data_IF_312450828259
#
_entry.id   IF_312450828259
#
_cell.length_a   1.000
_cell.length_b   1.000
_cell.length_c   1.000
_cell.angle_alpha   90.00
_cell.angle_beta   90.00
_cell.angle_gamma   90.00
#
_symmetry.space_group_name_H-M   'P 1'
#
loop_
_entity.id
_entity.type
_entity.pdbx_description
1 polymer ?
#
# COMPACT_ATOMS: atom_id res chain seq x y z
N UNK A 1 68.37 45.69 -29.88
CA UNK A 1 67.82 45.36 -31.40
C UNK A 1 66.16 45.32 -30.86
N UNK A 2 65.32 46.27 -31.39
CA UNK A 2 64.10 46.70 -31.47
C UNK A 2 63.06 45.18 -30.52
N UNK A 3 62.36 46.65 -29.59
CA UNK A 3 61.09 46.15 -29.39
C UNK A 3 60.60 47.19 -30.33
N UNK A 4 58.96 46.70 -30.70
CA UNK A 4 58.24 48.07 -29.78
C UNK A 4 56.86 47.75 -29.46
N UNK A 5 55.90 48.12 -28.28
CA UNK A 5 54.80 48.77 -27.92
C UNK A 5 53.88 48.41 -28.04
N UNK A 6 52.60 48.15 -26.82
CA UNK A 6 51.78 48.60 -26.26
C UNK A 6 50.31 49.35 -26.30
N UNK A 7 49.77 48.85 -25.92
CA UNK A 7 48.77 50.00 -25.34
C UNK A 7 48.47 49.51 -23.52
N UNK A 8 48.06 50.26 -22.77
CA UNK A 8 47.60 50.35 -21.46
C UNK A 8 46.13 51.63 -22.09
N UNK A 9 45.11 51.41 -21.69
CA UNK A 9 44.24 52.45 -21.34
C UNK A 9 43.40 51.78 -19.67
N UNK A 10 43.43 52.89 -18.61
CA UNK A 10 42.59 52.92 -17.76
C UNK A 10 41.78 53.47 -17.38
N UNK A 11 40.36 53.76 -17.45
CA UNK A 11 39.01 54.91 -17.57
C UNK A 11 38.24 54.19 -16.28
N UNK A 12 38.25 54.41 -15.24
CA UNK A 12 36.98 55.15 -14.40
C UNK A 12 35.81 53.93 -14.31
N UNK A 13 35.56 54.24 -12.35
CA UNK A 13 34.72 54.65 -11.52
C UNK A 13 33.40 54.23 -11.70
N UNK A 14 32.33 53.33 -11.21
CA UNK A 14 31.17 53.22 -11.44
C UNK A 14 30.88 52.20 -9.81
N UNK A 15 31.18 53.55 -8.84
CA UNK A 15 30.50 52.93 -7.22
C UNK A 15 29.12 52.38 -7.40
N UNK A 16 28.74 51.76 -7.33
CA UNK A 16 27.43 51.74 -7.19
C UNK A 16 27.15 51.02 -5.74
N UNK A 17 26.60 50.97 -4.71
CA UNK A 17 26.30 51.20 -3.58
C UNK A 17 25.54 49.71 -3.89
N UNK A 18 25.64 48.68 -3.71
CA UNK A 18 24.70 47.23 -3.34
C UNK A 18 24.37 47.66 -1.94
N UNK A 19 23.29 47.64 -1.39
CA UNK A 19 22.85 48.16 0.00
C UNK A 19 22.91 46.88 0.40
N UNK A 20 23.32 46.72 1.81
CA UNK A 20 23.65 45.46 1.99
C UNK A 20 22.20 45.36 3.25
N UNK A 21 21.42 44.70 2.12
CA UNK A 21 20.41 44.09 2.71
C UNK A 21 20.69 42.87 3.44
N UNK A 22 21.11 42.36 4.48
CA UNK A 22 21.22 41.13 5.06
C UNK A 22 19.87 40.25 4.87
N UNK A 23 20.10 39.83 3.59
CA UNK A 23 19.26 38.52 3.25
C UNK A 23 19.20 37.54 4.03
N UNK A 24 17.93 37.58 4.31
CA UNK A 24 18.50 35.46 5.25
C UNK A 24 18.63 34.82 4.01
N UNK A 25 19.94 34.10 4.38
CA UNK A 25 19.96 33.09 2.87
C UNK A 25 19.16 32.48 2.24
N UNK A 26 19.44 32.55 1.01
CA UNK A 26 18.21 32.00 -0.49
C UNK A 26 17.70 30.41 0.29
N UNK A 27 19.00 30.04 1.33
CA UNK A 27 18.40 28.79 1.58
C UNK A 27 17.34 28.35 2.73
N UNK A 28 17.20 29.80 3.38
CA UNK A 28 16.26 29.76 4.96
C UNK A 28 15.09 29.56 4.61
N UNK A 29 14.54 30.18 3.02
CA UNK A 29 13.24 30.47 3.53
C UNK A 29 12.61 29.37 1.75
N UNK A 30 13.35 28.26 2.16
CA UNK A 30 12.82 27.49 0.52
C UNK A 30 11.57 26.37 1.15
N UNK A 31 11.49 26.36 2.54
CA UNK A 31 10.51 25.65 2.99
C UNK A 31 9.24 25.95 3.76
N UNK A 32 7.92 25.22 3.13
CA UNK A 32 6.56 25.94 3.91
C UNK A 32 6.67 25.07 4.89
N UNK A 33 6.44 25.43 5.72
CA UNK A 33 6.08 24.96 7.02
C UNK A 33 4.52 24.59 7.71
N UNK A 34 4.05 25.62 6.52
CA UNK A 34 2.32 25.17 6.97
C UNK A 34 2.15 24.07 5.79
N UNK A 35 3.31 23.42 4.90
CA UNK A 35 2.83 22.06 4.32
C UNK A 35 2.94 21.13 4.97
N UNK A 36 3.50 20.98 6.38
CA UNK A 36 4.12 20.16 7.27
C UNK A 36 2.98 19.15 7.65
N UNK A 37 3.16 18.04 7.50
CA UNK A 37 1.65 17.02 7.97
C UNK A 37 3.12 16.31 9.08
N UNK A 38 2.57 16.33 10.13
CA UNK A 38 2.76 15.06 11.45
C UNK A 38 1.76 13.95 11.11
N UNK A 39 2.63 12.82 11.72
CA UNK A 39 2.06 11.62 11.94
C UNK A 39 3.28 10.41 11.30
N UNK A 40 2.83 9.55 11.74
CA UNK A 40 3.63 7.92 11.33
C UNK A 40 3.17 6.96 9.95
N UNK A 41 4.30 6.94 9.22
CA UNK A 41 4.19 6.24 8.20
C UNK A 41 4.94 5.34 8.19
N UNK A 42 4.73 4.19 7.18
CA UNK A 42 5.62 2.90 7.22
C UNK A 42 5.59 2.75 5.89
N UNK A 43 6.98 2.76 4.96
CA UNK A 43 7.33 2.29 3.77
C UNK A 43 7.45 0.38 3.98
N UNK A 44 7.05 -0.39 2.72
CA UNK A 44 7.82 -0.90 2.45
C UNK A 44 8.60 -1.34 1.73
N UNK A 45 10.15 -1.53 1.90
CA UNK A 45 11.28 -1.36 1.49
C UNK A 45 11.78 -2.89 0.10
N UNK A 46 11.94 -2.82 -1.21
CA UNK A 46 11.91 -3.41 -1.99
C UNK A 46 13.45 -3.57 -2.42
N UNK A 47 14.20 -4.50 -2.91
CA UNK A 47 15.10 -4.68 -3.64
C UNK A 47 14.45 -4.80 -5.04
N UNK A 48 15.24 -3.87 -6.35
CA UNK A 48 14.64 -4.08 -7.69
C UNK A 48 15.68 -4.44 -8.59
N UNK A 49 15.62 -6.06 -8.96
CA UNK A 49 16.37 -6.53 -10.00
C UNK A 49 15.49 -7.23 -11.03
N UNK A 50 15.86 -6.43 -12.29
CA UNK A 50 15.48 -7.27 -14.00
C UNK A 50 14.17 -7.09 -13.85
N UNK A 51 13.21 -5.91 -13.08
CA UNK A 51 11.94 -5.44 -12.96
C UNK A 51 11.23 -6.29 -11.88
N UNK A 52 11.62 -7.34 -11.31
CA UNK A 52 11.24 -7.97 -10.19
C UNK A 52 11.56 -7.57 -9.03
N UNK A 53 10.32 -6.75 -8.33
CA UNK A 53 10.81 -6.34 -6.04
C UNK A 53 10.87 -7.56 -5.76
N UNK A 54 11.53 -7.29 -4.88
CA UNK A 54 12.00 -8.09 -3.60
C UNK A 54 11.64 -7.38 -2.21
N UNK A 55 10.55 -8.10 -1.66
CA UNK A 55 10.49 -7.32 0.01
C UNK A 55 11.90 -7.49 0.66
N UNK A 56 12.50 -6.56 1.34
CA UNK A 56 13.52 -6.99 2.28
C UNK A 56 13.14 -6.25 3.81
N UNK A 57 12.06 -5.48 4.20
CA UNK A 57 11.34 -5.11 5.00
C UNK A 57 10.96 -4.03 5.42
N UNK A 58 11.01 -3.25 6.44
CA UNK A 58 10.26 -1.76 6.37
C UNK A 58 10.88 -0.56 6.70
N UNK A 59 10.42 0.69 6.95
CA UNK A 59 11.48 1.58 6.80
C UNK A 59 9.89 2.28 7.56
N UNK A 60 9.74 2.83 9.37
CA UNK A 60 8.76 3.27 9.55
C UNK A 60 9.55 4.53 10.07
N UNK A 61 8.53 6.00 9.79
CA UNK A 61 8.79 7.25 9.96
C UNK A 61 7.86 8.02 11.04
N UNK A 62 8.04 8.72 11.78
CA UNK A 62 7.22 9.25 13.35
C UNK A 62 7.65 10.91 13.13
N UNK A 63 6.57 11.75 12.54
CA UNK A 63 7.33 12.74 12.16
C UNK A 63 6.12 13.49 13.69
N UNK A 64 6.44 14.22 14.50
CA UNK A 64 6.25 15.24 15.67
C UNK A 64 6.69 16.49 15.03
N UNK A 65 5.52 17.53 16.06
CA UNK A 65 6.38 18.65 16.34
C UNK A 65 5.76 18.84 18.11
N UNK A 66 7.12 19.46 18.70
CA UNK A 66 6.99 19.70 20.02
C UNK A 66 8.06 20.41 20.36
N UNK A 67 7.45 21.64 21.38
CA UNK A 67 8.71 22.89 21.60
C UNK A 67 8.93 23.40 20.34
N UNK A 68 8.34 24.05 19.54
CA UNK A 68 9.04 24.99 18.46
C UNK A 68 10.56 23.98 17.38
N UNK A 69 10.19 22.43 18.11
CA UNK A 69 10.86 21.59 17.15
C UNK A 69 10.49 20.54 16.41
N UNK A 70 10.63 19.96 15.14
CA UNK A 70 10.54 19.03 14.39
C UNK A 70 11.11 18.24 15.12
N UNK A 71 10.55 16.93 15.01
CA UNK A 71 11.19 15.62 15.49
C UNK A 71 10.68 14.68 14.76
N UNK A 72 12.22 13.99 14.25
CA UNK A 72 11.79 13.18 13.12
C UNK A 72 12.33 11.37 14.17
N UNK A 73 11.59 10.59 13.93
CA UNK A 73 11.97 9.61 14.40
C UNK A 73 11.95 8.78 13.29
N UNK A 74 12.91 7.59 13.04
CA UNK A 74 13.19 6.38 12.22
C UNK A 74 12.88 4.76 12.31
N UNK A 75 12.91 4.12 11.93
CA UNK A 75 13.61 2.53 12.42
C UNK A 75 13.23 1.94 11.12
N UNK A 76 14.44 1.36 10.29
CA UNK A 76 14.34 0.56 9.59
C UNK A 76 14.89 -0.77 10.28
N UNK A 77 13.90 -1.32 9.23
CA UNK A 77 13.89 -3.39 9.65
C UNK A 77 13.77 -4.20 8.89
N UNK A 78 15.28 -4.45 8.15
CA UNK A 78 15.39 -5.65 7.54
C UNK A 78 15.14 -6.99 7.68
N UNK A 79 15.00 -7.54 6.77
CA UNK A 79 14.54 -8.94 7.38
C UNK A 79 16.32 -9.67 7.83
N UNK A 80 16.25 -10.42 8.91
CA UNK A 80 17.51 -10.87 9.64
C UNK A 80 18.25 -9.97 9.93
N UNK A 81 18.19 -8.62 9.93
CA UNK A 81 19.01 -7.39 10.48
C UNK A 81 17.82 -6.93 11.79
N UNK A 82 19.05 -7.09 12.92
CA UNK A 82 18.36 -6.21 14.01
C UNK A 82 17.85 -4.41 13.53
N UNK A 83 16.66 -4.00 14.20
CA UNK A 83 16.63 -2.37 13.92
C UNK A 83 17.28 -1.62 14.38
N UNK A 84 17.50 -0.55 13.04
CA UNK A 84 18.55 0.73 13.43
C UNK A 84 17.12 1.70 13.39
N UNK A 85 18.28 2.55 14.21
CA UNK A 85 17.15 3.69 14.95
C UNK A 85 17.78 4.63 14.99
N UNK A 86 16.93 6.14 14.55
CA UNK A 86 17.38 7.18 14.47
C UNK A 86 16.42 8.29 15.32
N UNK A 87 16.64 9.35 15.35
CA UNK A 87 16.09 10.49 15.64
C UNK A 87 17.45 11.82 15.18
N UNK A 88 16.03 12.58 14.46
CA UNK A 88 16.79 13.97 14.13
C UNK A 88 15.88 14.68 14.66
N UNK A 89 16.34 15.67 14.69
CA UNK A 89 15.56 17.06 15.71
C UNK A 89 16.43 18.33 15.23
N UNK A 90 15.12 19.28 14.09
CA UNK A 90 15.18 20.23 13.69
C UNK A 90 14.76 21.32 14.25
N UNK A 91 15.19 22.45 14.20
CA UNK A 91 14.34 24.06 14.10
C UNK A 91 13.24 24.18 13.39
N UNK A 92 11.61 24.56 14.17
CA UNK A 92 10.53 23.79 13.37
C UNK A 92 10.64 25.44 12.15
N UNK A 93 10.77 26.42 13.02
CA UNK A 93 11.04 27.80 11.81
C UNK A 93 12.03 27.81 10.74
N UNK A 94 12.91 27.24 10.89
CA UNK A 94 14.34 27.35 10.18
C UNK A 94 15.05 25.93 9.22
N UNK A 95 14.50 25.06 10.24
CA UNK A 95 14.99 23.66 9.74
C UNK A 95 16.05 23.21 9.81
N UNK A 96 16.96 23.88 10.34
CA UNK A 96 18.28 24.10 11.00
C UNK A 96 18.28 22.14 11.56
N UNK A 97 19.03 21.55 11.59
CA UNK A 97 19.38 20.42 12.81
C UNK A 97 20.13 21.10 14.58
N UNK A 98 19.30 20.68 15.45
CA UNK A 98 19.95 20.82 16.68
C UNK A 98 19.98 19.62 16.94
N UNK A 99 19.73 17.77 17.16
CA UNK A 99 20.46 17.06 17.23
C UNK A 99 20.34 15.52 15.98
N UNK A 100 20.75 14.68 16.53
CA UNK A 100 20.85 13.78 15.80
C UNK A 100 21.22 12.66 16.31
N UNK A 101 20.78 11.55 17.01
CA UNK A 101 20.93 10.23 17.19
C UNK A 101 21.06 8.96 15.99
N UNK A 102 22.04 7.61 15.98
CA UNK A 102 21.69 6.83 15.71
C UNK A 102 22.00 5.44 15.89
N UNK A 103 21.73 4.62 16.21
CA UNK A 103 21.86 3.31 16.82
C UNK A 103 21.31 2.12 16.07
N UNK A 104 22.54 1.46 15.74
CA UNK A 104 22.46 0.00 14.82
C UNK A 104 23.44 -0.92 15.28
N UNK A 105 22.96 -2.53 14.60
CA UNK A 105 24.29 -3.53 14.83
C UNK A 105 25.47 -2.48 14.48
N UNK A 106 25.93 -1.90 13.59
CA UNK A 106 27.25 -1.53 12.87
C UNK A 106 27.50 -0.04 13.67
N UNK A 107 27.08 0.41 14.16
CA UNK A 107 27.34 2.19 14.79
C UNK A 107 26.20 2.70 16.17
N UNK A 108 26.90 3.45 16.85
CA UNK A 108 25.80 4.59 17.56
C UNK A 108 26.88 5.66 17.46
N UNK A 109 26.09 6.78 17.05
CA UNK A 109 26.39 8.31 16.75
C UNK A 109 25.27 9.10 17.65
N UNK A 110 25.86 10.22 17.93
CA UNK A 110 25.28 11.06 18.69
C UNK A 110 25.70 12.72 17.94
N UNK A 111 25.30 13.53 17.39
CA UNK A 111 25.30 14.92 17.02
C UNK A 111 24.15 15.70 18.03
N UNK A 112 25.48 16.57 18.34
CA UNK A 112 25.17 18.38 18.80
C UNK A 112 24.97 19.44 17.89
N UNK A 113 24.03 20.20 17.26
CA UNK A 113 24.38 21.00 16.27
C UNK A 113 24.28 22.22 16.52
N UNK A 114 25.32 23.18 16.65
CA UNK A 114 25.41 24.42 17.33
C UNK A 114 26.36 25.43 16.49
N UNK A 115 26.80 26.54 16.45
CA UNK A 115 28.50 27.17 16.27
C UNK A 115 29.39 25.99 15.43
N UNK A 116 29.24 24.86 16.36
CA UNK A 116 30.03 23.92 16.07
C UNK A 116 29.35 22.52 16.14
N UNK A 117 29.49 21.66 15.21
CA UNK A 117 29.01 20.05 15.42
C UNK A 117 29.83 19.42 16.24
N UNK A 118 28.62 18.61 17.44
CA UNK A 118 29.96 18.09 18.28
C UNK A 118 29.50 16.61 18.18
N UNK A 119 30.22 15.59 19.46
CA UNK A 119 29.19 14.39 19.36
C UNK A 119 30.49 13.14 19.72
N UNK A 120 29.87 12.03 18.68
CA UNK A 120 30.84 11.02 18.64
C UNK A 120 30.41 9.83 17.72
N UNK A 121 31.18 9.56 17.33
CA UNK A 121 30.93 8.10 15.87
C UNK A 121 31.26 6.84 16.72
N UNK A 122 31.14 5.76 17.17
CA UNK A 122 31.32 4.18 17.52
C UNK A 122 30.93 3.30 16.41
N UNK A 123 32.75 3.02 16.21
CA UNK A 123 31.96 2.31 15.04
C UNK A 123 32.19 0.83 15.71
N UNK A 124 30.78 0.06 16.07
CA UNK A 124 30.89 -1.22 16.50
C UNK A 124 31.85 -2.62 16.37
N UNK A 125 31.77 -2.70 15.14
CA UNK A 125 32.57 -3.66 14.53
C UNK A 125 34.34 -3.69 14.73
N UNK A 126 34.60 -2.48 14.87
CA UNK A 126 35.95 -1.89 15.25
C UNK A 126 36.32 -1.99 16.64
N UNK A 127 35.14 -1.48 17.60
CA UNK A 127 35.04 -0.75 19.00
C UNK A 127 35.67 0.76 18.86
N UNK A 128 35.86 1.33 17.71
CA UNK A 128 36.46 2.36 17.58
C UNK A 128 35.62 3.73 17.90
N UNK A 129 35.78 4.78 18.87
CA UNK A 129 35.32 6.14 19.15
C UNK A 129 35.77 7.09 18.89
N UNK A 130 35.25 7.64 17.70
CA UNK A 130 35.63 8.85 17.18
C UNK A 130 34.78 10.10 17.97
N UNK A 131 35.72 11.00 18.39
CA UNK A 131 35.34 12.09 18.48
C UNK A 131 34.99 13.29 17.18
N UNK A 132 33.74 13.73 17.86
CA UNK A 132 32.97 14.48 16.34
C UNK A 132 33.44 16.14 17.01
N UNK A 133 34.21 17.11 16.66
CA UNK A 133 33.97 18.48 16.13
C UNK A 133 34.42 19.76 15.00
N UNK A 134 33.53 19.81 14.45
CA UNK A 134 33.39 20.17 13.42
C UNK A 134 32.64 21.79 12.89
N UNK A 135 32.75 22.96 12.20
CA UNK A 135 32.60 23.85 11.80
C UNK A 135 30.79 23.68 11.75
N UNK A 136 29.72 24.11 12.27
CA UNK A 136 28.68 24.45 12.81
C UNK A 136 27.64 25.48 11.94
N UNK A 137 28.52 26.64 11.84
CA UNK A 137 28.22 28.31 11.58
C UNK A 137 27.87 28.26 10.00
N UNK A 138 27.75 27.27 9.15
CA UNK A 138 26.92 27.44 7.78
C UNK A 138 25.48 26.85 7.74
N UNK A 139 24.37 27.21 7.41
CA UNK A 139 23.09 26.93 6.98
C UNK A 139 23.02 25.43 6.42
N UNK A 140 22.30 24.28 6.49
CA UNK A 140 22.36 22.85 6.02
C UNK A 140 21.08 22.44 6.98
N UNK A 141 20.94 21.10 6.59
CA UNK A 141 19.89 20.52 7.17
C UNK A 141 20.50 19.20 7.15
N UNK A 142 19.54 18.17 8.08
CA UNK A 142 20.14 16.95 8.26
C UNK A 142 19.94 15.86 7.41
N UNK A 143 20.80 15.20 7.12
CA UNK A 143 20.71 13.66 5.88
C UNK A 143 19.56 12.86 6.25
N UNK A 144 19.15 12.95 7.41
CA UNK A 144 18.03 12.37 7.31
C UNK A 144 16.18 12.67 7.27
N UNK A 145 16.43 14.32 7.80
CA UNK A 145 15.39 15.10 7.74
C UNK A 145 15.26 15.14 6.42
N UNK A 146 16.31 15.71 5.42
CA UNK A 146 15.82 16.43 3.97
C UNK A 146 14.64 15.49 2.99
N UNK A 147 14.84 14.44 3.02
CA UNK A 147 13.90 13.85 2.40
C UNK A 147 12.21 14.05 2.32
N UNK A 148 11.62 13.83 4.00
CA UNK A 148 11.05 14.75 4.51
C UNK A 148 10.51 16.26 4.22
N UNK A 149 11.59 16.89 3.97
CA UNK A 149 11.95 18.32 3.37
C UNK A 149 11.46 18.55 2.03
N UNK A 150 11.52 17.69 1.09
CA UNK A 150 10.73 17.79 0.22
C UNK A 150 9.63 18.07 -0.48
N UNK A 151 8.77 17.75 0.69
CA UNK A 151 7.71 17.59 0.58
C UNK A 151 6.79 19.06 1.13
N UNK A 152 8.03 20.09 1.90
CA UNK A 152 7.76 21.63 2.28
C UNK A 152 8.17 22.36 0.94
N UNK A 153 8.52 21.69 0.13
CA UNK A 153 9.29 22.60 -0.96
C UNK A 153 8.22 23.24 -1.94
N UNK A 154 7.91 24.71 -2.46
CA UNK A 154 6.86 25.06 -3.42
C UNK A 154 7.21 24.19 -4.75
N UNK A 155 6.79 22.74 -4.58
CA UNK A 155 7.15 22.18 -6.03
C UNK A 155 5.84 22.59 -7.10
N UNK A 156 6.87 22.65 -8.09
CA UNK A 156 5.95 22.73 -9.16
C UNK A 156 6.48 22.26 -10.28
N UNK A 157 6.39 22.32 -11.67
CA UNK A 157 6.90 21.74 -12.96
C UNK A 157 8.05 22.40 -13.14
N UNK A 158 9.25 21.68 -13.69
CA UNK A 158 10.58 22.86 -13.78
C UNK A 158 11.16 23.64 -12.15
N UNK A 159 10.37 23.14 -11.16
CA UNK A 159 11.40 23.32 -9.78
C UNK A 159 12.57 23.11 -9.61
N UNK A 160 13.73 24.21 -9.30
CA UNK A 160 15.09 23.62 -8.85
C UNK A 160 15.51 24.16 -7.59
N UNK A 161 16.19 23.71 -6.63
CA UNK A 161 16.89 24.23 -5.46
C UNK A 161 18.30 23.51 -5.63
N UNK A 162 18.90 24.22 -4.72
CA UNK A 162 20.13 23.41 -3.57
C UNK A 162 19.67 23.46 -2.47
N UNK A 163 19.96 21.98 -2.18
CA UNK A 163 19.56 22.22 -0.65
C UNK A 163 21.18 21.59 0.36
N UNK A 164 22.18 22.42 1.32
CA UNK A 164 23.01 21.85 1.77
C UNK A 164 22.63 21.06 3.05
N UNK A 165 23.00 19.67 2.89
CA UNK A 165 22.75 18.38 3.64
C UNK A 165 24.18 18.72 4.52
N UNK A 166 23.52 17.76 5.84
CA UNK A 166 24.82 17.83 6.42
C UNK A 166 24.49 16.10 6.87
N UNK A 167 25.76 14.94 6.60
CA UNK A 167 26.02 13.76 6.94
C UNK A 167 27.52 13.41 7.68
N UNK A 168 27.66 13.10 8.49
CA UNK A 168 28.67 12.66 9.28
C UNK A 168 29.07 11.47 8.71
N UNK A 169 30.34 11.33 8.21
CA UNK A 169 30.64 9.89 7.30
C UNK A 169 32.56 10.34 8.16
N UNK A 170 32.70 9.23 8.73
CA UNK A 170 34.44 9.05 9.46
C UNK A 170 34.97 9.52 8.32
N UNK A 171 34.95 8.94 7.09
CA UNK A 171 35.60 9.25 5.65
C UNK A 171 35.83 10.15 5.08
N UNK A 172 34.74 11.31 5.28
CA UNK A 172 34.67 12.29 4.57
C UNK A 172 35.47 13.08 4.80
N UNK A 173 36.05 14.30 3.88
CA UNK A 173 36.90 15.62 4.02
C UNK A 173 35.78 16.80 3.86
N UNK A 174 34.72 16.61 3.74
CA UNK A 174 33.66 17.57 4.02
C UNK A 174 32.34 16.56 4.61
N UNK A 175 31.86 16.65 5.92
CA UNK A 175 30.20 16.54 6.04
C UNK A 175 29.42 17.39 5.57
N UNK A 176 29.26 18.40 4.58
CA UNK A 176 28.39 19.06 4.17
C UNK A 176 28.31 18.62 2.41
N UNK A 177 27.34 18.38 2.14
CA UNK A 177 26.92 18.23 0.72
C UNK A 177 25.88 18.61 -0.03
N UNK A 178 25.96 19.04 -1.32
CA UNK A 178 24.73 19.30 -1.84
C UNK A 178 23.63 18.53 -2.53
N UNK A 179 22.26 18.55 -1.81
CA UNK A 179 21.60 17.66 -2.29
C UNK A 179 20.71 18.44 -3.37
N UNK A 180 20.86 18.31 -5.20
CA UNK A 180 20.44 19.14 -5.89
C UNK A 180 18.79 18.54 -6.39
N UNK A 181 17.59 19.25 -6.55
CA UNK A 181 16.38 18.91 -7.01
C UNK A 181 16.55 19.27 -8.37
N UNK A 182 17.09 18.52 -8.84
CA UNK A 182 17.45 18.53 -10.55
C UNK A 182 15.55 19.26 -11.40
N UNK A 183 14.82 17.84 -11.20
CA UNK A 183 13.56 18.00 -11.91
C UNK A 183 12.60 17.28 -10.98
N UNK A 184 11.76 18.87 -10.92
CA UNK A 184 10.22 18.46 -10.63
C UNK A 184 8.99 18.44 -11.87
N UNK A 185 8.19 17.48 -11.82
CA UNK A 185 7.26 17.03 -13.04
C UNK A 185 6.37 16.83 -12.43
N UNK A 186 4.94 16.87 -13.50
CA UNK A 186 3.54 16.35 -12.46
C UNK A 186 3.93 14.38 -13.02
N UNK A 187 3.31 14.10 -12.52
CA UNK A 187 3.13 12.38 -12.61
C UNK A 187 1.99 11.46 -12.27
N UNK A 188 1.52 10.14 -11.72
CA UNK A 188 0.68 9.74 -11.47
C UNK A 188 1.05 8.44 -10.08
N UNK A 189 0.97 8.48 -9.21
CA UNK A 189 0.58 7.50 -8.35
C UNK A 189 -0.78 6.42 -8.17
N UNK A 190 -0.52 5.05 -8.14
CA UNK A 190 -1.61 4.15 -8.45
C UNK A 190 -1.55 3.75 -6.64
N UNK A 191 -2.49 3.66 -5.71
CA UNK A 191 -2.60 3.89 -4.58
C UNK A 191 -3.38 2.29 -4.86
N UNK A 192 -2.82 0.78 -3.91
CA UNK A 192 -3.90 -0.22 -3.91
C UNK A 192 -5.16 0.18 -2.87
N UNK A 193 -4.91 0.81 -2.39
CA UNK A 193 -6.21 1.52 -0.84
C UNK A 193 -6.95 1.87 -1.83
N UNK A 194 -6.39 3.52 -2.27
CA UNK A 194 -7.09 5.10 -2.44
C UNK A 194 -7.07 4.99 -3.84
N UNK A 195 -6.31 4.43 -4.40
CA UNK A 195 -6.72 5.02 -6.13
C UNK A 195 -5.90 5.60 -7.09
N UNK A 196 -5.72 6.38 -7.55
CA UNK A 196 -5.02 7.08 -8.24
C UNK A 196 -5.08 8.93 -7.63
N UNK A 197 -3.42 8.86 -7.97
CA UNK A 197 -3.41 10.68 -7.20
C UNK A 197 -2.60 10.85 -7.92
N UNK A 198 -2.38 12.23 -8.25
CA UNK A 198 -1.66 13.10 -8.92
C UNK A 198 -0.76 13.75 -8.10
N UNK A 199 0.91 13.61 -8.53
CA UNK A 199 1.89 14.23 -7.75
C UNK A 199 2.90 14.63 -8.45
N UNK A 200 3.67 15.20 -7.37
CA UNK A 200 5.52 15.71 -8.09
C UNK A 200 6.10 14.45 -8.02
N UNK A 201 6.82 14.36 -9.03
CA UNK A 201 7.86 13.26 -9.26
C UNK A 201 9.06 14.21 -8.64
N UNK A 202 10.01 13.85 -7.83
CA UNK A 202 10.98 14.97 -7.44
C UNK A 202 12.23 14.14 -7.70
N UNK A 203 13.10 14.55 -8.42
CA UNK A 203 14.39 14.14 -8.85
C UNK A 203 15.61 14.67 -7.90
N UNK A 204 16.04 13.98 -7.36
CA UNK A 204 17.08 14.67 -6.69
C UNK A 204 18.73 14.25 -6.76
N UNK A 205 19.43 14.78 -7.33
CA UNK A 205 20.46 14.35 -6.86
C UNK A 205 21.94 14.62 -5.67
N UNK A 206 22.45 13.52 -5.41
CA UNK A 206 24.00 14.23 -4.89
C UNK A 206 25.48 14.30 -5.90
N UNK A 207 25.58 15.06 -6.26
CA UNK A 207 26.84 15.18 -7.14
C UNK A 207 28.07 14.44 -6.80
N UNK A 208 28.34 14.64 -5.69
CA UNK A 208 29.86 14.40 -5.01
C UNK A 208 29.85 12.30 -4.76
N UNK A 209 28.74 11.94 -4.34
CA UNK A 209 28.39 10.59 -4.56
C UNK A 209 28.14 9.82 -5.55
N UNK A 210 27.08 10.63 -6.40
CA UNK A 210 26.50 10.35 -7.56
C UNK A 210 25.04 9.63 -7.23
N UNK A 211 24.97 9.98 -5.79
CA UNK A 211 23.69 9.24 -5.36
C UNK A 211 22.30 9.96 -6.27
N UNK A 212 21.45 9.21 -6.27
CA UNK A 212 20.20 9.72 -6.77
C UNK A 212 19.01 9.14 -6.33
N UNK A 213 18.26 9.63 -6.55
CA UNK A 213 16.51 9.27 -5.43
C UNK A 213 15.40 10.58 -6.56
N UNK A 214 14.42 9.67 -6.53
CA UNK A 214 13.34 9.72 -6.94
C UNK A 214 11.93 9.62 -5.98
N UNK A 215 11.42 10.91 -5.88
CA UNK A 215 10.16 10.95 -4.68
C UNK A 215 8.80 10.82 -5.31
N UNK A 216 7.81 9.92 -4.95
CA UNK A 216 6.84 10.51 -5.30
C UNK A 216 5.65 11.01 -4.49
N UNK A 217 5.23 12.32 -4.06
CA UNK A 217 4.94 13.20 -3.30
C UNK A 217 3.60 14.10 -3.86
N UNK A 218 2.48 13.33 -3.04
CA UNK A 218 0.86 14.34 -3.48
C UNK A 218 0.88 15.56 -3.48
N UNK A 219 0.14 16.35 -4.80
CA UNK A 219 -0.11 17.32 -4.95
C UNK A 219 -0.94 18.11 -3.47
N UNK A 220 -1.94 17.48 -3.64
CA UNK A 220 -2.73 18.08 -2.57
C UNK A 220 -2.60 17.82 -0.98
N UNK A 221 -1.92 16.64 -0.51
CA UNK A 221 -1.62 16.49 0.65
C UNK A 221 -0.66 16.15 1.31
N UNK A 222 0.20 16.40 -0.02
CA UNK A 222 2.01 16.11 0.52
C UNK A 222 2.60 15.08 1.09
N UNK A 223 1.58 13.85 0.90
CA UNK A 223 2.12 12.77 1.16
C UNK A 223 2.80 12.06 0.38
N UNK A 224 3.61 11.09 1.50
CA UNK A 224 5.21 10.67 0.13
C UNK A 224 4.65 9.36 -0.45
N UNK A 225 4.19 8.89 -1.41
CA UNK A 225 3.82 7.64 -1.85
C UNK A 225 5.03 6.72 -1.83
N UNK A 226 6.32 6.99 -2.79
CA UNK A 226 7.45 6.49 -2.97
C UNK A 226 8.29 7.23 -3.05
N UNK A 227 9.64 6.36 -2.54
CA UNK A 227 11.18 6.81 -2.69
C UNK A 227 11.87 5.85 -3.79
N UNK A 228 12.47 5.75 -4.65
CA UNK A 228 13.08 4.77 -5.18
C UNK A 228 14.95 5.46 -5.28
N UNK A 229 15.49 4.94 -4.67
CA UNK A 229 17.27 5.39 -4.59
C UNK A 229 18.16 4.24 -5.17
N UNK A 230 19.21 4.98 -5.62
CA UNK A 230 20.13 4.26 -6.19
C UNK A 230 21.34 4.62 -5.89
N UNK A 231 21.76 3.19 -5.53
CA UNK A 231 23.61 3.65 -4.74
C UNK A 231 24.00 2.38 -5.50
N UNK A 232 25.49 2.51 -6.38
CA UNK A 232 26.57 1.78 -7.63
C UNK A 232 25.32 0.48 -8.10
N UNK A 233 24.27 1.32 -9.04
CA UNK A 233 23.48 0.37 -10.01
C UNK A 233 22.30 -0.19 -9.36
N UNK A 234 22.09 -0.53 -7.63
CA UNK A 234 21.17 -1.23 -7.15
C UNK A 234 20.18 -0.15 -6.71
N UNK A 235 18.63 -0.52 -7.27
CA UNK A 235 18.03 0.21 -6.66
C UNK A 235 17.16 -0.71 -5.35
N UNK A 236 16.95 0.37 -4.45
CA UNK A 236 15.91 0.25 -2.84
C UNK A 236 14.76 1.07 -3.80
N UNK A 237 13.80 0.62 -3.52
CA UNK A 237 12.61 1.29 -3.68
C UNK A 237 11.57 1.12 -2.41
N UNK A 238 11.12 1.83 -2.06
CA UNK A 238 10.24 1.97 -0.44
C UNK A 238 8.72 2.66 -0.83
N UNK A 239 7.62 1.93 -0.42
CA UNK A 239 6.82 2.13 -1.01
C UNK A 239 5.53 2.28 0.23
N UNK A 240 4.77 3.75 -0.04
CA UNK A 240 3.98 3.69 1.38
C UNK A 240 2.70 2.64 1.86
N UNK A 241 2.81 1.91 2.87
CA UNK A 241 1.97 0.88 3.19
C UNK A 241 0.44 1.59 3.55
N UNK A 242 0.33 2.42 3.47
CA UNK A 242 -0.70 3.34 3.65
C UNK A 242 -1.29 2.73 5.02
N UNK A 243 -0.58 2.76 5.87
CA UNK A 243 -1.10 2.58 7.56
C UNK A 243 -1.84 2.63 8.16
N UNK A 244 -2.25 3.95 7.89
CA UNK A 244 -3.10 5.03 8.60
C UNK A 244 -5.02 4.52 7.32
N UNK A 245 -4.98 4.44 6.57
CA UNK A 245 -6.02 4.07 5.61
C UNK A 245 -6.90 2.99 6.39
N UNK A 246 -7.91 3.34 6.99
CA UNK A 246 -9.17 2.71 7.44
C UNK A 246 -10.08 3.59 7.11
N UNK A 247 -11.29 2.98 6.09
CA UNK A 247 -12.65 3.37 6.42
C UNK A 247 -13.37 2.86 6.95
N UNK A 248 -13.07 2.22 7.65
CA UNK A 248 -14.16 1.47 8.37
C UNK A 248 -14.60 2.55 9.55
N UNK A 249 -15.77 3.03 9.91
CA UNK A 249 -16.08 4.42 10.69
C UNK A 249 -16.66 3.44 12.15
N UNK A 250 -17.60 2.67 11.78
CA UNK A 250 -18.20 2.06 12.81
C UNK A 250 -17.32 1.21 14.10
N UNK A 251 -17.62 1.70 15.23
CA UNK A 251 -16.38 1.55 16.13
C UNK A 251 -16.92 -0.09 16.66
N UNK A 252 -16.05 -1.02 16.71
CA UNK A 252 -15.84 -2.35 16.89
C UNK A 252 -15.80 -2.76 18.75
N UNK A 253 -16.82 -3.22 19.52
CA UNK A 253 -16.68 -4.17 20.21
C UNK A 253 -16.37 -5.51 20.77
N UNK A 254 -15.35 -5.69 20.81
CA UNK A 254 -15.04 -7.39 20.58
C UNK A 254 -15.94 -7.86 21.76
N UNK A 255 -16.31 -7.19 22.83
CA UNK A 255 -16.96 -8.24 24.15
C UNK A 255 -18.15 -8.69 23.91
N UNK A 256 -18.77 -7.85 23.45
CA UNK A 256 -20.58 -8.03 22.80
C UNK A 256 -20.44 -8.63 21.55
N UNK A 257 -19.23 -8.53 20.78
CA UNK A 257 -19.51 -8.92 19.38
C UNK A 257 -19.21 -10.73 20.04
N UNK A 258 -17.95 -11.42 20.89
CA UNK A 258 -18.22 -12.14 21.68
C UNK A 258 -19.25 -13.16 21.76
N UNK A 259 -19.90 -12.35 22.65
CA UNK A 259 -21.37 -12.54 23.41
C UNK A 259 -22.01 -13.38 22.30
N UNK A 260 -22.11 -12.16 21.26
CA UNK A 260 -23.44 -13.04 19.91
C UNK A 260 -23.14 -14.40 19.45
N UNK A 261 -21.83 -15.02 19.68
CA UNK A 261 -21.49 -16.24 18.99
C UNK A 261 -21.04 -17.00 20.24
N UNK A 262 -20.97 -16.61 21.54
CA UNK A 262 -20.61 -17.93 22.54
C UNK A 262 -21.44 -17.79 23.25
N UNK A 263 -22.38 -16.97 23.99
CA UNK A 263 -23.29 -16.16 25.11
C UNK A 263 -24.67 -16.78 24.66
N UNK A 264 -24.97 -17.32 23.67
CA UNK A 264 -26.40 -18.12 23.54
C UNK A 264 -26.89 -19.37 23.22
N UNK A 265 -27.63 -19.96 23.39
CA UNK A 265 -28.87 -21.37 23.61
C UNK A 265 -28.93 -21.18 21.90
N UNK A 266 -28.95 -20.37 20.71
CA UNK A 266 -29.52 -20.58 19.68
C UNK A 266 -29.01 -21.66 18.79
N UNK A 267 -28.81 -22.34 17.66
CA UNK A 267 -28.94 -23.21 16.56
C UNK A 267 -29.27 -22.51 15.26
N UNK A 268 -27.97 -22.57 14.39
CA UNK A 268 -28.13 -22.43 13.24
C UNK A 268 -27.66 -23.71 12.37
N UNK A 269 -28.99 -24.37 11.56
CA UNK A 269 -28.03 -25.55 10.75
C UNK A 269 -28.75 -25.61 9.65
N UNK A 270 -27.95 -26.13 9.12
CA UNK A 270 -28.25 -25.88 7.26
C UNK A 270 -27.77 -27.00 6.50
N UNK A 271 -28.15 -26.95 5.14
CA UNK A 271 -27.29 -27.60 3.85
C UNK A 271 -26.68 -26.60 3.11
N UNK A 272 -25.50 -27.41 1.70
CA UNK A 272 -24.81 -26.73 1.61
C UNK A 272 -24.95 -27.60 -0.04
N UNK A 273 -25.23 -26.20 -0.75
CA UNK A 273 -25.35 -27.20 -2.46
C UNK A 273 -25.25 -26.60 -3.66
N UNK A 274 -25.24 -26.76 -4.69
CA UNK A 274 -25.15 -25.94 -5.97
C UNK A 274 -26.18 -27.24 -6.41
N UNK A 275 -26.85 -25.94 -7.54
CA UNK A 275 -27.74 -26.28 -8.93
C UNK A 275 -26.97 -25.99 -10.03
N UNK A 276 -26.71 -26.28 -11.11
CA UNK A 276 -26.30 -26.23 -12.49
C UNK A 276 -28.00 -26.33 -12.98
N UNK A 277 -27.85 -25.45 -14.39
CA UNK A 277 -29.16 -25.71 -15.10
C UNK A 277 -28.05 -25.68 -16.67
N UNK A 278 -28.29 -26.39 -17.28
CA UNK A 278 -28.40 -26.38 -19.31
C UNK A 278 -29.17 -25.49 -19.60
N UNK A 279 -28.53 -24.45 -20.01
CA UNK A 279 -28.93 -23.25 -20.29
C UNK A 279 -28.45 -23.37 -21.86
N UNK A 280 -29.27 -23.72 -22.48
CA UNK A 280 -29.59 -24.15 -24.15
C UNK A 280 -30.04 -23.17 -24.64
N UNK A 281 -30.39 -21.42 -24.17
CA UNK A 281 -30.61 -20.59 -24.61
C UNK A 281 -32.41 -20.54 -25.26
N UNK A 282 -33.31 -21.63 -24.68
CA UNK A 282 -34.30 -21.55 -25.44
C UNK A 282 -35.91 -21.07 -24.52
N UNK A 283 -37.01 -20.78 -24.52
CA UNK A 283 -37.76 -20.68 -23.78
C UNK A 283 -38.19 -21.65 -23.06
N UNK A 284 -38.11 -22.93 -23.88
CA UNK A 284 -38.37 -24.79 -23.39
C UNK A 284 -36.88 -24.91 -21.82
N UNK A 285 -35.58 -24.69 -21.92
CA UNK A 285 -35.04 -24.87 -21.40
C UNK A 285 -35.55 -24.17 -19.62
N UNK A 286 -35.91 -22.99 -19.99
CA UNK A 286 -36.56 -22.33 -18.22
C UNK A 286 -37.51 -23.35 -18.00
N UNK A 287 -38.35 -24.14 -18.58
CA UNK A 287 -39.52 -24.92 -18.82
C UNK A 287 -39.40 -26.35 -17.96
N UNK A 288 -37.85 -26.41 -18.26
CA UNK A 288 -37.17 -28.03 -17.66
C UNK A 288 -36.79 -27.42 -16.13
N UNK A 289 -37.76 -27.15 -15.58
CA UNK A 289 -37.22 -27.15 -14.36
C UNK A 289 -38.17 -28.20 -13.50
N UNK A 290 -38.73 -29.59 -14.56
CA UNK A 290 -38.79 -30.70 -14.05
C UNK A 290 -37.93 -31.53 -14.09
N UNK A 291 -36.90 -31.55 -14.94
CA UNK A 291 -35.65 -32.20 -14.89
C UNK A 291 -34.63 -32.06 -14.01
N UNK A 292 -34.69 -31.87 -12.53
CA UNK A 292 -33.18 -31.68 -11.81
C UNK A 292 -32.01 -32.19 -12.18
N UNK A 293 -31.40 -31.47 -13.20
CA UNK A 293 -30.12 -31.03 -12.95
C UNK A 293 -29.20 -31.91 -11.44
N UNK A 294 -28.66 -32.53 -11.37
CA UNK A 294 -28.46 -32.97 -9.84
C UNK A 294 -28.12 -32.35 -9.13
N UNK A 295 -28.78 -32.13 -7.95
CA UNK A 295 -28.23 -31.45 -6.48
C UNK A 295 -26.75 -32.19 -5.74
N UNK A 296 -25.52 -30.70 -6.38
CA UNK A 296 -24.27 -31.31 -5.91
C UNK A 296 -24.16 -30.94 -4.41
N UNK A 297 -23.86 -31.32 -3.55
CA UNK A 297 -23.90 -31.28 -2.13
C UNK A 297 -22.19 -31.01 -1.71
N UNK A 298 -22.01 -29.78 -1.04
CA UNK A 298 -20.54 -29.20 -0.37
C UNK A 298 -20.28 -30.98 0.11
N UNK A 299 -19.12 -31.12 -0.16
CA UNK A 299 -18.59 -32.63 0.47
C UNK A 299 -18.11 -32.19 2.18
N UNK A 300 -17.74 -33.30 2.71
CA UNK A 300 -17.28 -33.52 3.55
C UNK A 300 -16.07 -32.49 3.89
N UNK A 301 -16.20 -31.68 4.87
CA UNK A 301 -14.82 -31.41 5.48
C UNK A 301 -15.04 -29.67 4.91
N UNK A 302 -16.14 -29.42 3.93
CA UNK A 302 -15.87 -27.86 3.31
C UNK A 302 -16.17 -26.84 4.76
N UNK A 303 -15.88 -25.74 4.38
CA UNK A 303 -15.79 -24.88 5.47
C UNK A 303 -17.02 -24.12 5.57
N UNK A 304 -17.88 -23.97 6.34
CA UNK A 304 -18.84 -22.99 6.72
C UNK A 304 -18.62 -21.92 7.96
N UNK A 305 -18.08 -20.61 7.51
CA UNK A 305 -18.04 -19.43 7.97
C UNK A 305 -19.26 -18.49 8.94
N UNK A 306 -19.38 -18.56 10.16
CA UNK A 306 -20.09 -17.67 10.82
C UNK A 306 -20.00 -16.19 10.63
N UNK A 307 -20.14 -15.26 10.16
CA UNK A 307 -19.83 -13.81 10.36
C UNK A 307 -20.90 -12.88 11.60
N UNK A 308 -20.48 -12.44 12.71
CA UNK A 308 -21.70 -11.55 13.66
C UNK A 308 -21.81 -10.48 12.35
N UNK A 309 -23.31 -9.88 12.20
CA UNK A 309 -23.72 -9.22 11.12
C UNK A 309 -23.55 -8.20 12.02
N UNK A 310 -23.59 -7.56 12.66
CA UNK A 310 -23.44 -6.24 13.46
C UNK A 310 -22.91 -4.91 12.36
N UNK A 311 -23.30 -3.98 12.84
CA UNK A 311 -22.41 -2.64 12.41
C UNK A 311 -21.02 -2.73 11.55
N UNK A 312 -20.19 -2.99 12.59
CA UNK A 312 -19.10 -3.12 12.24
C UNK A 312 -18.84 -3.84 11.01
N UNK A 313 -19.52 -5.11 11.13
CA UNK A 313 -19.24 -6.36 10.03
C UNK A 313 -19.95 -6.14 8.79
N UNK A 314 -21.30 -5.21 8.84
CA UNK A 314 -21.88 -4.70 7.61
C UNK A 314 -20.95 -3.75 6.89
N UNK A 315 -20.41 -3.26 7.39
CA UNK A 315 -19.53 -1.49 6.97
C UNK A 315 -18.32 -2.30 6.76
N UNK A 316 -17.56 -3.06 7.42
CA UNK A 316 -16.50 -4.11 6.67
C UNK A 316 -16.73 -4.41 5.29
N UNK A 317 -17.54 -5.65 5.13
CA UNK A 317 -18.17 -5.74 4.12
C UNK A 317 -18.57 -5.35 3.06
N UNK A 318 -19.19 -4.10 3.23
CA UNK A 318 -19.90 -3.40 1.71
C UNK A 318 -18.06 -2.33 1.68
N UNK A 319 -17.55 -1.99 2.29
CA UNK A 319 -16.04 -1.07 1.92
C UNK A 319 -15.22 -2.02 1.63
N UNK A 320 -15.25 -3.66 0.99
CA UNK A 320 -14.27 -3.80 0.77
C UNK A 320 -14.96 -4.51 -0.22
N UNK A 321 -16.40 -4.56 -0.32
CA UNK A 321 -16.93 -5.14 -2.05
C UNK A 321 -16.94 -3.85 -2.79
N UNK A 322 -16.69 -2.86 -2.04
CA UNK A 322 -16.65 -1.44 -2.92
C UNK A 322 -14.91 -1.74 -3.33
N UNK A 323 -13.93 -2.03 -2.40
CA UNK A 323 -13.20 -1.68 -2.73
C UNK A 323 -12.11 -2.89 -4.33
N UNK A 324 -12.86 -4.09 -3.87
CA UNK A 324 -12.80 -4.92 -5.09
C UNK A 324 -13.10 -4.86 -6.39
N UNK A 325 -14.39 -4.28 -6.22
CA UNK A 325 -15.16 -3.64 -8.02
C UNK A 325 -14.52 -2.93 -8.45
N UNK A 326 -13.37 -2.21 -7.79
CA UNK A 326 -12.89 -0.81 -7.95
C UNK A 326 -11.29 -1.12 -8.26
N UNK A 327 -10.76 -2.65 -8.41
CA UNK A 327 -9.75 -3.28 -8.70
C UNK A 327 -8.55 -3.09 -7.46
N UNK A 328 -9.37 -2.47 -6.18
CA UNK A 328 -8.60 -2.12 -4.89
C UNK A 328 -8.19 -3.24 -3.84
N UNK A 329 -7.19 -3.06 -3.14
CA UNK A 329 -7.23 -4.16 -1.82
C UNK A 329 -8.25 -3.39 -0.66
N UNK A 330 -8.64 -5.03 -0.10
CA UNK A 330 -9.62 -4.65 0.87
C UNK A 330 -8.97 -4.34 2.14
N UNK A 331 -9.59 -3.37 3.21
CA UNK A 331 -9.00 -3.59 4.70
C UNK A 331 -8.94 -4.66 5.07
N UNK A 332 -7.69 -5.09 5.96
CA UNK A 332 -7.94 -6.66 6.51
C UNK A 332 -8.90 -6.35 7.84
N UNK A 333 -9.25 -7.53 7.97
CA UNK A 333 -9.97 -7.62 9.39
C UNK A 333 -8.96 -7.36 10.40
N UNK A 334 -9.43 -6.31 11.64
CA UNK A 334 -8.55 -6.97 12.94
C UNK A 334 -8.85 -8.25 13.44
N UNK A 335 -7.37 -8.44 14.45
CA UNK A 335 -7.55 -9.35 14.90
C UNK A 335 -8.74 -9.39 15.88
N UNK A 336 -9.21 -8.53 16.46
CA UNK A 336 -10.09 -8.81 17.66
C UNK A 336 -11.48 -9.22 16.83
N UNK A 337 -12.10 -8.72 15.87
CA UNK A 337 -12.41 -8.79 15.05
C UNK A 337 -12.36 -10.41 14.18
N UNK A 338 -11.34 -10.67 14.04
CA UNK A 338 -11.10 -11.80 13.56
C UNK A 338 -11.19 -12.85 14.61
N UNK A 339 -11.03 -12.65 15.53
CA UNK A 339 -11.82 -13.84 16.52
C UNK A 339 -13.03 -14.25 16.83
N UNK A 340 -13.83 -13.31 16.18
CA UNK A 340 -15.67 -13.02 16.87
C UNK A 340 -15.84 -13.76 15.42
N UNK A 341 -15.50 -14.63 14.06
CA UNK A 341 -15.83 -15.12 12.92
C UNK A 341 -15.91 -16.96 14.02
N UNK A 342 -16.73 -17.24 13.63
CA UNK A 342 -16.95 -19.01 14.18
C UNK A 342 -16.93 -19.58 12.50
N UNK A 343 -16.69 -20.59 12.55
CA UNK A 343 -16.07 -21.91 11.73
C UNK A 343 -16.74 -23.07 12.08
N UNK A 344 -17.14 -23.98 11.35
CA UNK A 344 -17.55 -25.04 11.13
C UNK A 344 -17.51 -25.96 9.84
N UNK A 345 -17.71 -27.24 10.05
CA UNK A 345 -17.72 -28.06 8.74
C UNK A 345 -18.80 -28.52 8.41
N UNK A 346 -18.87 -28.78 6.80
CA UNK A 346 -19.77 -29.93 6.90
C UNK A 346 -19.47 -31.23 7.51
N UNK A 347 -20.60 -31.57 8.08
CA UNK A 347 -20.01 -33.08 9.21
C UNK A 347 -20.63 -34.59 8.45
N UNK A 348 -21.63 -34.41 7.25
CA UNK A 348 -22.19 -35.65 6.13
C UNK A 348 -22.13 -35.30 4.80
N UNK A 349 -21.45 -36.57 4.07
CA UNK A 349 -21.80 -36.84 2.75
C UNK A 349 -23.43 -35.70 2.11
N UNK A 350 -24.47 -35.14 3.08
CA UNK A 350 -24.99 -34.78 2.46
C UNK A 350 -25.00 -33.11 2.64
N UNK A 351 -23.96 -32.56 3.03
CA UNK A 351 -23.67 -31.08 3.02
C UNK A 351 -24.21 -30.18 3.91
N UNK A 352 -24.59 -30.90 5.23
CA UNK A 352 -25.05 -30.39 6.62
C UNK A 352 -24.24 -29.85 7.32
N UNK A 353 -24.53 -28.77 8.02
CA UNK A 353 -23.65 -27.94 8.90
C UNK A 353 -24.36 -28.08 9.85
N UNK A 354 -23.70 -27.36 11.41
CA UNK A 354 -24.55 -26.51 12.42
C UNK A 354 -23.70 -25.42 12.80
N UNK A 355 -24.14 -24.34 13.66
CA UNK A 355 -23.59 -23.32 14.65
C UNK A 355 -24.31 -23.28 15.99
N UNK A 356 -23.34 -23.65 17.22
CA UNK A 356 -24.62 -23.82 18.14
C UNK A 356 -23.81 -22.37 19.04
N UNK A 357 -24.96 -22.24 20.13
CA UNK A 357 -24.46 -21.29 21.37
C UNK A 357 -24.42 -19.61 20.72
N UNK A 358 -25.67 -19.25 19.76
CA UNK A 358 -25.85 -18.28 19.08
C UNK A 358 -26.55 -17.38 19.97
N UNK A 359 -26.65 -16.34 20.27
CA UNK A 359 -27.45 -15.09 20.72
C UNK A 359 -28.74 -14.53 19.58
N UNK A 360 -29.89 -14.19 19.96
CA UNK A 360 -30.22 -13.47 18.67
C UNK A 360 -29.64 -12.45 17.92
N UNK A 361 -29.94 -12.27 16.87
CA UNK A 361 -28.87 -11.29 16.26
C UNK A 361 -29.34 -12.07 14.36
N UNK A 362 -28.16 -10.80 13.99
CA UNK A 362 -27.70 -11.21 12.51
C UNK A 362 -26.99 -11.78 12.26
N UNK A 363 -27.14 -12.70 11.35
CA UNK A 363 -25.27 -14.07 11.04
C UNK A 363 -25.23 -13.40 9.14
N UNK A 364 -24.09 -13.36 8.85
CA UNK A 364 -23.76 -13.65 7.71
C UNK A 364 -22.89 -14.99 8.10
N UNK A 365 -23.82 -16.30 6.92
CA UNK A 365 -22.84 -17.02 6.33
C UNK A 365 -22.35 -17.39 5.43
N UNK A 366 -21.26 -17.59 5.33
CA UNK A 366 -20.47 -17.93 4.08
C UNK A 366 -19.30 -19.12 3.66
N UNK A 367 -19.54 -19.66 2.41
CA UNK A 367 -19.12 -20.72 2.00
C UNK A 367 -18.80 -21.20 0.68
N UNK A 368 -17.34 -21.74 0.15
CA UNK A 368 -16.88 -21.88 -1.06
C UNK A 368 -16.50 -23.68 -1.05
N UNK A 369 -17.24 -23.77 -2.14
CA UNK A 369 -16.89 -25.36 -2.70
C UNK A 369 -17.33 -25.55 -4.46
N UNK A 370 -16.14 -26.59 -4.79
CA UNK A 370 -15.98 -26.61 -5.97
C UNK A 370 -17.42 -27.97 -6.52
N UNK A 371 -17.88 -27.72 -7.86
CA UNK A 371 -18.85 -28.31 -8.01
C UNK A 371 -19.00 -28.44 -9.75
N UNK A 372 -19.40 -29.57 -10.52
CA UNK A 372 -18.82 -29.69 -12.07
C UNK A 372 -20.11 -29.09 -12.33
N UNK A 373 -19.41 -27.94 -13.51
CA UNK A 373 -20.71 -27.81 -14.29
C UNK A 373 -20.99 -28.59 -15.43
N UNK A 374 -22.05 -28.82 -16.26
CA UNK A 374 -22.71 -29.57 -17.63
C UNK A 374 -22.89 -28.60 -18.28
N UNK A 375 -22.48 -28.98 -19.46
CA UNK A 375 -23.53 -27.61 -20.57
C UNK A 375 -23.10 -28.78 -21.68
N UNK A 376 -24.23 -28.58 -22.34
CA UNK A 376 -24.41 -29.02 -24.08
C UNK A 376 -24.45 -28.04 -25.42
N UNK A 377 -23.81 -28.44 -26.18
CA UNK A 377 -23.37 -27.44 -27.30
C UNK A 377 -23.62 -28.40 -28.71
N UNK A 378 -24.52 -27.43 -29.36
CA UNK A 378 -24.66 -28.09 -31.23
C UNK A 378 -23.08 -27.83 -31.77
N UNK A 379 -22.90 -28.69 -32.49
CA UNK A 379 -21.24 -28.21 -33.12
C UNK A 379 -21.81 -28.85 -34.62
N UNK A 380 -21.75 -27.95 -35.47
CA UNK A 380 -21.52 -28.35 -36.96
C UNK A 380 -20.80 -29.20 -37.26
N UNK A 381 -21.33 -30.53 -37.85
CA UNK A 381 -20.17 -31.66 -38.16
C UNK A 381 -20.51 -31.91 -39.55
N UNK A 382 -20.87 -31.44 -39.94
CA UNK A 382 -21.05 -31.80 -42.16
C UNK A 382 -22.16 -30.47 -42.77
N UNK A 383 -21.96 -30.60 -43.75
CA UNK A 383 -23.26 -30.08 -44.43
C UNK A 383 -23.35 -31.13 -45.58
N UNK A 384 -25.17 -31.00 -45.89
CA UNK A 384 -25.83 -31.73 -46.45
C UNK A 384 -26.34 -30.74 -47.92
N UNK A 385 -25.81 -30.59 -49.22
CA UNK A 385 -25.90 -30.12 -50.34
C UNK A 385 -27.12 -30.30 -51.14
N UNK A 386 -28.08 -29.69 -51.41
CA UNK A 386 -29.38 -29.92 -51.57
C UNK A 386 -29.60 -29.48 -53.36
N UNK A 387 -29.76 -30.19 -54.15
CA UNK A 387 -29.60 -29.92 -55.71
C UNK A 387 -31.55 -30.73 -55.72
N UNK A 388 -31.73 -29.04 -56.98
CA UNK A 388 -33.23 -29.82 -57.58
C UNK A 388 -32.93 -29.59 -59.45
N UNK A 389 -33.07 -30.88 -60.13
CA UNK A 389 -32.50 -31.12 -61.88
C UNK A 389 -31.09 -30.99 -61.78
N UNK A 390 -30.61 -31.17 -60.95
CA UNK A 390 -29.21 -31.34 -61.22
C UNK A 390 -28.48 -29.59 -60.67
N UNK A 391 -29.36 -28.32 -60.27
CA UNK A 391 -28.71 -27.56 -60.21
C UNK A 391 -28.71 -27.19 -58.12
N UNK A 392 -27.55 -26.69 -57.90
CA UNK A 392 -27.78 -26.39 -56.68
C UNK A 392 -28.56 -25.72 -55.80
N UNK A 393 -29.26 -25.82 -54.69
CA UNK A 393 -30.17 -24.93 -53.95
C UNK A 393 -29.93 -24.58 -52.79
N UNK A 394 -28.82 -25.04 -52.19
CA UNK A 394 -27.83 -25.00 -50.91
C UNK A 394 -27.49 -25.76 -50.21
N UNK A 395 -27.42 -25.06 -49.10
CA UNK A 395 -26.90 -26.52 -47.72
C UNK A 395 -27.19 -26.22 -46.60
N UNK A 396 -27.51 -27.29 -45.98
CA UNK A 396 -28.15 -27.38 -44.82
C UNK A 396 -26.64 -28.13 -43.68
N UNK A 397 -26.73 -27.15 -42.66
CA UNK A 397 -25.51 -27.60 -41.50
C UNK A 397 -26.39 -28.88 -40.98
N UNK A 398 -25.59 -30.17 -40.80
CA UNK A 398 -25.62 -30.96 -39.92
C UNK A 398 -24.80 -31.17 -38.63
N UNK A 399 -25.07 -30.90 -37.67
CA UNK A 399 -25.45 -30.60 -36.60
C UNK A 399 -25.15 -31.75 -35.40
N UNK A 400 -24.55 -32.30 -34.41
CA UNK A 400 -24.48 -32.84 -33.13
C UNK A 400 -24.20 -32.18 -32.26
N UNK A 401 -25.23 -32.68 -31.01
CA UNK A 401 -25.38 -32.26 -30.00
C UNK A 401 -24.20 -32.75 -29.05
N UNK A 402 -23.14 -32.23 -28.64
CA UNK A 402 -22.14 -32.71 -27.20
C UNK A 402 -22.28 -32.17 -26.15
N UNK A 403 -22.37 -33.06 -25.11
CA UNK A 403 -22.14 -32.27 -23.75
C UNK A 403 -20.90 -32.37 -22.86
N UNK A 404 -20.76 -31.80 -22.72
CA UNK A 404 -18.91 -31.06 -21.75
C UNK A 404 -19.63 -31.22 -19.92
N UNK A 405 -18.27 -31.14 -19.53
CA UNK A 405 -18.25 -30.94 -18.11
C UNK A 405 -16.83 -30.71 -17.90
N UNK A 406 -16.81 -29.19 -16.90
CA UNK A 406 -15.99 -28.42 -16.70
C UNK A 406 -15.77 -28.19 -14.70
N UNK A 407 -14.97 -27.88 -14.03
CA UNK A 407 -15.01 -27.90 -12.80
C UNK A 407 -15.73 -26.50 -12.83
N UNK A 408 -16.68 -26.01 -11.91
CA UNK A 408 -16.95 -24.40 -11.35
C UNK A 408 -16.75 -24.44 -9.91
N UNK A 409 -17.00 -23.19 -8.94
CA UNK A 409 -16.79 -23.05 -7.99
C UNK A 409 -17.85 -22.07 -7.42
N UNK A 410 -19.01 -22.53 -6.46
CA UNK A 410 -20.11 -21.94 -5.26
C UNK A 410 -19.45 -21.24 -4.78
N UNK A 411 -19.44 -20.01 -4.57
CA UNK A 411 -19.57 -18.51 -3.44
C UNK A 411 -20.58 -18.47 -3.21
N UNK A 412 -20.81 -19.22 -1.70
CA UNK A 412 -22.51 -18.70 -1.25
C UNK A 412 -22.22 -17.53 -0.20
N UNK A 413 -22.99 -16.36 -0.32
CA UNK A 413 -23.26 -15.84 1.00
C UNK A 413 -24.58 -15.41 1.46
N UNK A 414 -25.09 -15.69 2.77
CA UNK A 414 -26.65 -15.52 3.35
C UNK A 414 -26.64 -14.96 4.59
N UNK A 415 -27.49 -13.91 4.66
CA UNK A 415 -27.59 -13.23 5.99
C UNK A 415 -28.75 -14.20 7.00
N UNK A 416 -28.91 -14.62 7.55
CA UNK A 416 -29.43 -15.22 9.05
C UNK A 416 -30.03 -14.66 9.78
N UNK A 417 -31.18 -14.22 10.33
CA UNK A 417 -31.51 -13.37 11.78
C UNK A 417 -32.19 -15.26 12.52
N UNK A 418 -31.49 -14.80 13.60
CA UNK A 418 -31.70 -15.31 14.98
C UNK A 418 -33.07 -14.38 15.45
N UNK A 419 -34.25 -14.71 15.75
CA UNK A 419 -35.19 -13.51 16.32
C UNK A 419 -34.89 -14.38 18.39
N UNK A 420 -35.50 -15.53 18.36
CA UNK A 420 -35.61 -15.53 20.11
C UNK A 420 -34.70 -16.42 20.39
N UNK A 421 -34.03 -16.17 22.11
CA UNK A 421 -33.13 -16.92 22.62
C UNK A 421 -33.87 -18.81 22.24
N UNK A 422 -32.79 -19.33 22.33
CA UNK A 422 -33.17 -20.61 21.82
C UNK A 422 -33.13 -21.73 20.72
N UNK A 423 -33.46 -20.17 19.87
CA UNK A 423 -33.98 -20.61 18.27
C UNK A 423 -33.52 -21.47 17.66
N UNK A 424 -33.83 -22.45 16.76
CA UNK A 424 -33.24 -23.45 15.79
C UNK A 424 -33.50 -22.99 14.31
N UNK A 425 -32.58 -22.09 13.67
CA UNK A 425 -32.77 -21.72 12.59
C UNK A 425 -32.34 -22.67 11.24
N UNK A 426 -32.91 -23.17 10.60
CA UNK A 426 -32.71 -24.50 9.67
C UNK A 426 -32.44 -22.91 8.06
N UNK A 427 -31.53 -23.54 7.11
CA UNK A 427 -31.10 -22.45 6.41
C UNK A 427 -30.51 -23.67 4.67
N UNK A 428 -30.95 -23.37 4.12
CA UNK A 428 -30.14 -23.40 2.37
C UNK A 428 -29.15 -22.83 2.29
N UNK A 429 -27.75 -23.18 2.26
CA UNK A 429 -27.02 -22.41 1.32
C UNK A 429 -26.85 -22.78 -0.43
N UNK A 430 -27.22 -22.09 -0.52
CA UNK A 430 -27.68 -22.31 -2.10
C UNK A 430 -27.01 -21.67 -3.08
N UNK A 431 -26.02 -22.42 -4.15
CA UNK A 431 -26.04 -21.40 -5.46
C UNK A 431 -26.99 -21.86 -6.76
N UNK A 432 -27.22 -21.09 -7.20
CA UNK A 432 -28.27 -21.70 -8.78
C UNK A 432 -27.27 -20.81 -9.78
N UNK A 433 -27.29 -21.28 -10.45
CA UNK A 433 -26.44 -20.82 -11.85
C UNK A 433 -27.50 -21.27 -12.95
N UNK A 434 -27.76 -19.56 -13.80
CA UNK A 434 -28.91 -19.71 -14.42
C UNK A 434 -28.06 -19.64 -15.90
#
# INVERSE_FOLDING_TARGET
>A
MFTPFRRSVLVLSGSLFLILHAGKSRSQSQFDNKLLKTGKYTLTCYTVEGGSETDIGTFAINIRVSDNKLVLTTVMALYGLEEWKDTAISNLGNFKPVYRSSSSTLKDMVLHYGSEVTGYYLDKKSGKKTQIKEAGSAYFVDSYTYPFLLSLLPLSSGYSTEIPVYEYLPANSSNIKKAIVEEVKRSTYVSKFTGTHEVWEVTVSEPATGQKSVSYIDQQTRRLWQIDTWSNDHLIRMVDKETDFNSIKSPFDKAATLQMIKGGKSVISGQVFARDFDDNGTVFAKMQVMNIQAKQVAPRGTQVILIPYNAYFKEWIKVNESQRKKGREGIALSDDAAQCIKSTNVYDDKGHFEFVNLMPGEYLLYTEFGYDHSYSQSEVVGYTDHYLNGMFQGSTANTVNRNYSTGANAVIKKVVTVTNPGEKVEVKLKKTRA
#
